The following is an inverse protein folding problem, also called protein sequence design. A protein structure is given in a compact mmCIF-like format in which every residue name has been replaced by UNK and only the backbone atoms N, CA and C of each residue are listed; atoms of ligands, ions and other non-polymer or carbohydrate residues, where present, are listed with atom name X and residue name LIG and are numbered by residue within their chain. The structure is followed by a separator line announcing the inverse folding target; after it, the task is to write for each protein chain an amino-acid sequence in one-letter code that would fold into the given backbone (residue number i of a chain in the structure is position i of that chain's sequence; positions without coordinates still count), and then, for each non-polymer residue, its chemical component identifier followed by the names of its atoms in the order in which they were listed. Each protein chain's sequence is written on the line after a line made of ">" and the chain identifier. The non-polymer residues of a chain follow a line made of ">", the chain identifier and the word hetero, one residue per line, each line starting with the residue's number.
data_IF_071343273564
#
_entry.id   IF_071343273564
#
_cell.length_a   1.000
_cell.length_b   1.000
_cell.length_c   1.000
_cell.angle_alpha   90.00
_cell.angle_beta   90.00
_cell.angle_gamma   90.00
#
_symmetry.space_group_name_H-M   'P 1'
#
loop_
_entity.id
_entity.type
_entity.pdbx_description
1 polymer ?
#
# COMPACT_ATOMS: atom_id res chain seq x y z
N UNK A 1 16.91 2.08 -21.32
CA UNK A 1 16.80 1.64 -19.67
C UNK A 1 16.77 2.77 -18.94
N UNK A 2 18.19 3.47 -18.64
CA UNK A 2 18.81 4.45 -18.21
C UNK A 2 17.85 5.49 -17.83
N UNK A 3 17.15 5.96 -18.80
CA UNK A 3 16.02 7.16 -18.70
C UNK A 3 15.04 6.88 -17.59
N UNK A 4 14.51 5.74 -17.41
CA UNK A 4 13.52 5.09 -16.50
C UNK A 4 13.67 5.43 -15.32
N UNK A 5 15.01 5.08 -15.04
CA UNK A 5 15.40 4.98 -13.63
C UNK A 5 16.24 6.43 -13.29
N UNK A 6 16.26 7.31 -14.06
CA UNK A 6 16.52 8.84 -13.48
C UNK A 6 15.21 9.80 -13.57
N UNK A 7 13.79 8.50 -13.90
CA UNK A 7 12.49 9.12 -13.62
C UNK A 7 12.01 9.05 -12.14
N UNK A 8 12.49 7.61 -11.71
CA UNK A 8 12.03 7.45 -10.54
C UNK A 8 12.98 7.90 -9.33
N UNK A 9 12.97 9.07 -9.52
CA UNK A 9 13.70 9.82 -8.13
C UNK A 9 13.02 9.56 -6.94
N UNK A 10 13.11 9.61 -5.62
CA UNK A 10 12.54 9.07 -4.37
C UNK A 10 11.43 10.16 -4.18
N UNK A 11 11.69 11.23 -4.43
CA UNK A 11 10.66 12.56 -4.09
C UNK A 11 9.44 12.60 -5.65
N UNK A 12 9.61 12.22 -6.65
CA UNK A 12 8.96 11.69 -7.65
C UNK A 12 7.93 10.35 -7.36
N UNK A 13 8.33 9.80 -6.67
CA UNK A 13 7.99 8.36 -6.01
C UNK A 13 6.65 8.36 -5.15
N UNK A 14 7.55 9.62 -4.30
CA UNK A 14 6.81 9.68 -2.66
C UNK A 14 5.56 10.54 -3.58
N UNK A 15 5.74 11.84 -4.59
CA UNK A 15 4.19 12.23 -5.12
C UNK A 15 3.53 10.85 -6.07
N UNK A 16 4.06 10.05 -6.62
CA UNK A 16 3.08 9.17 -7.32
C UNK A 16 2.39 8.20 -6.08
N UNK A 17 3.05 7.98 -5.25
CA UNK A 17 2.60 7.25 -4.05
C UNK A 17 1.39 7.97 -3.44
N UNK A 18 1.64 9.20 -2.78
CA UNK A 18 0.65 9.96 -2.46
C UNK A 18 -0.66 9.64 -3.88
N UNK A 19 -0.43 10.29 -4.59
CA UNK A 19 -1.36 10.25 -5.57
C UNK A 19 -2.39 8.69 -5.73
N UNK A 20 -1.80 7.72 -5.68
CA UNK A 20 -1.87 6.34 -5.88
C UNK A 20 -2.73 6.46 -4.13
N UNK A 21 -2.04 6.67 -3.09
CA UNK A 21 -3.34 6.79 -2.00
C UNK A 21 -4.44 7.48 -2.31
N UNK A 22 -4.61 8.79 -2.71
CA UNK A 22 -5.98 9.29 -3.24
C UNK A 22 -6.96 8.64 -3.72
N UNK A 23 -6.44 8.25 -4.67
CA UNK A 23 -6.86 7.30 -5.29
C UNK A 23 -7.79 6.03 -5.53
N UNK A 24 -7.29 5.37 -4.41
CA UNK A 24 -7.03 4.32 -3.41
C UNK A 24 -8.77 4.85 -2.37
N UNK A 25 -8.05 5.87 -2.04
CA UNK A 25 -9.36 6.72 -1.04
C UNK A 25 -10.82 6.85 -2.01
N UNK A 26 -10.79 7.67 -3.22
CA UNK A 26 -11.93 7.36 -4.15
C UNK A 26 -12.97 6.35 -4.71
N UNK A 27 -11.63 5.53 -4.49
CA UNK A 27 -12.34 4.20 -5.10
C UNK A 27 -13.09 3.61 -3.59
N UNK A 28 -12.81 3.96 -2.50
CA UNK A 28 -13.64 3.23 -1.16
C UNK A 28 -14.71 4.19 -1.16
N UNK A 29 -14.95 5.38 -1.71
CA UNK A 29 -16.16 5.96 -1.69
C UNK A 29 -16.88 6.09 -2.50
N UNK A 30 -16.57 4.92 -3.56
CA UNK A 30 -18.23 4.59 -3.98
C UNK A 30 -19.05 3.65 -3.81
N UNK A 31 -20.31 3.95 -3.91
CA UNK A 31 -21.56 3.67 -3.35
C UNK A 31 -21.29 1.91 -2.88
N UNK A 32 -21.23 1.91 -1.77
CA UNK A 32 -21.16 0.47 -1.41
C UNK A 32 -22.01 -0.33 -0.97
N UNK A 33 -23.63 0.22 -1.56
CA UNK A 33 -24.72 -0.68 -1.57
C UNK A 33 -25.02 -1.19 -3.13
N UNK A 34 -24.59 -0.27 -3.68
CA UNK A 34 -24.82 -0.42 -5.30
C UNK A 34 -24.12 -0.80 -6.07
N UNK A 35 -22.63 -1.02 -5.69
CA UNK A 35 -21.48 -1.52 -6.17
C UNK A 35 -20.39 -2.36 -5.76
N UNK A 36 -20.96 -2.70 -4.38
CA UNK A 36 -20.12 -3.60 -3.74
C UNK A 36 -18.75 -4.23 -3.89
N UNK A 37 -19.20 -5.25 -5.41
CA UNK A 37 -18.67 -6.38 -6.07
C UNK A 37 -17.43 -5.66 -7.03
N UNK A 38 -17.79 -4.62 -7.38
CA UNK A 38 -17.27 -3.43 -8.66
C UNK A 38 -16.12 -3.24 -7.62
N UNK A 39 -16.39 -2.79 -6.23
CA UNK A 39 -15.42 -1.14 -5.47
C UNK A 39 -14.31 -2.71 -5.13
N UNK A 40 -14.87 -4.00 -4.47
CA UNK A 40 -13.81 -4.98 -4.22
C UNK A 40 -13.06 -5.23 -4.97
N UNK A 41 -13.32 -5.32 -6.45
CA UNK A 41 -12.57 -5.93 -7.55
C UNK A 41 -11.27 -4.85 -8.30
N UNK A 42 -11.92 -3.56 -8.06
CA UNK A 42 -11.03 -2.59 -8.62
C UNK A 42 -9.62 -2.08 -7.62
N UNK A 43 -10.41 -2.23 -6.07
CA UNK A 43 -9.57 -2.40 -4.73
C UNK A 43 -8.47 -3.24 -5.22
N UNK A 44 -8.83 -4.58 -5.30
CA UNK A 44 -8.12 -5.84 -5.02
C UNK A 44 -7.00 -5.68 -6.81
N UNK A 45 -7.67 -5.73 -7.57
CA UNK A 45 -6.95 -5.60 -9.00
C UNK A 45 -5.68 -4.53 -9.02
N UNK A 46 -6.63 -3.32 -8.64
CA UNK A 46 -5.52 -1.70 -8.62
C UNK A 46 -4.36 -1.85 -7.74
N UNK A 47 -5.00 -2.06 -6.31
CA UNK A 47 -4.36 -1.77 -4.91
C UNK A 47 -3.06 -2.49 -4.87
N UNK A 48 -3.26 -4.01 -4.87
CA UNK A 48 -2.38 -5.12 -4.90
C UNK A 48 -1.12 -5.12 -5.85
N UNK A 49 -1.43 -5.09 -6.84
CA UNK A 49 -0.59 -4.90 -7.29
C UNK A 49 0.49 -3.49 -7.62
N UNK A 50 -0.24 -2.53 -7.42
CA UNK A 50 -0.08 -0.90 -7.16
C UNK A 50 1.04 -1.22 -5.95
N UNK A 51 0.58 -1.68 -4.80
CA UNK A 51 1.68 -1.82 -3.59
C UNK A 51 2.39 -2.59 -3.79
N UNK A 52 2.58 -3.31 -4.26
CA UNK A 52 3.64 -4.33 -4.59
C UNK A 52 5.02 -3.81 -5.80
N UNK A 53 4.60 -2.71 -6.52
CA UNK A 53 4.96 -2.16 -7.80
C UNK A 53 5.96 -0.62 -6.66
N UNK A 54 4.97 -0.44 -5.83
CA UNK A 54 5.66 0.66 -5.08
C UNK A 54 6.66 0.70 -3.95
N UNK A 55 6.54 -1.32 -3.44
CA UNK A 55 7.75 -1.87 -2.88
C UNK A 55 8.62 -1.89 -3.45
N UNK A 56 8.83 -2.50 -4.57
CA UNK A 56 10.17 -2.73 -4.92
C UNK A 56 10.86 -1.27 -5.16
N UNK A 57 10.33 -0.39 -5.99
CA UNK A 57 10.78 1.13 -6.26
C UNK A 57 11.32 1.64 -4.75
N UNK A 58 10.58 1.36 -4.03
CA UNK A 58 10.77 2.27 -2.57
C UNK A 58 12.32 1.74 -1.78
N UNK A 59 11.96 0.01 -1.86
CA UNK A 59 13.23 -0.77 -1.55
C UNK A 59 14.36 -0.32 -2.28
N UNK A 60 14.39 -0.08 -4.01
CA UNK A 60 15.45 -0.11 -4.76
C UNK A 60 16.00 1.44 -4.12
N UNK A 61 15.63 2.62 -4.58
CA UNK A 61 15.50 3.87 -3.87
C UNK A 61 16.14 4.12 -2.32
N UNK A 62 15.60 3.30 -1.35
CA UNK A 62 15.87 3.08 -0.24
C UNK A 62 17.92 2.31 -0.46
N UNK A 63 18.05 1.05 -1.46
CA UNK A 63 19.32 1.02 -1.46
C UNK A 63 20.42 2.08 -1.70
N UNK A 64 19.88 2.20 -3.08
CA UNK A 64 20.58 3.38 -3.91
C UNK A 64 20.99 4.80 -2.51
N UNK A 65 20.00 5.01 -1.83
CA UNK A 65 20.51 6.14 -1.26
C UNK A 65 20.86 6.06 0.34
N UNK A 66 21.06 4.81 0.57
CA UNK A 66 21.62 4.32 1.49
C UNK A 66 23.84 4.14 0.74
N UNK A 67 24.07 3.73 -0.38
CA UNK A 67 25.26 3.80 -0.88
C UNK A 67 25.68 4.95 -1.27
N UNK A 68 24.77 5.94 -1.66
CA UNK A 68 25.19 7.42 -1.53
C UNK A 68 25.03 8.12 -0.45
N UNK A 69 25.14 8.02 0.45
CA UNK A 69 25.12 8.44 1.71
C UNK A 69 24.10 9.53 2.29
N UNK A 70 22.62 9.47 0.93
CA UNK A 70 22.09 10.95 0.84
C UNK A 70 20.70 10.77 1.89
N UNK A 71 20.45 11.51 3.19
CA UNK A 71 19.61 11.18 4.32
C UNK A 71 18.50 11.87 4.02
N UNK A 72 18.68 12.76 3.20
CA UNK A 72 16.98 13.14 2.48
C UNK A 72 15.74 12.16 1.76
N UNK A 73 17.28 11.80 0.97
CA UNK A 73 16.47 10.55 -0.35
C UNK A 73 15.77 9.01 1.11
N UNK A 74 16.77 8.99 1.51
CA UNK A 74 16.83 7.84 3.01
C UNK A 74 15.33 7.83 3.27
N UNK A 75 15.07 8.95 3.92
CA UNK A 75 13.54 9.56 4.21
C UNK A 75 12.62 9.22 3.92
N UNK A 76 12.96 9.83 2.68
CA UNK A 76 11.49 10.03 1.37
C UNK A 76 11.42 8.81 1.21
N UNK A 77 12.36 7.46 1.03
CA UNK A 77 11.90 5.87 0.42
C UNK A 77 11.81 5.60 1.87
N UNK A 78 12.16 6.08 3.06
CA UNK A 78 11.49 4.83 4.19
C UNK A 78 9.94 5.06 5.08
N UNK A 79 9.30 6.72 4.93
CA UNK A 79 7.98 6.98 5.20
C UNK A 79 7.55 5.95 4.75
N UNK A 80 6.99 6.08 3.18
CA UNK A 80 6.05 5.42 2.36
C UNK A 80 6.32 3.63 2.50
N UNK A 81 6.93 3.18 2.68
CA UNK A 81 7.74 1.82 2.99
C UNK A 81 6.96 1.94 3.74
N UNK A 82 7.42 2.17 5.63
CA UNK A 82 6.96 2.16 6.77
C UNK A 82 5.19 1.83 6.94
N UNK A 83 4.63 2.73 6.22
CA UNK A 83 3.29 2.72 5.71
C UNK A 83 2.62 1.61 5.39
N UNK A 84 3.63 1.16 4.12
CA UNK A 84 3.49 -0.21 3.27
C UNK A 84 3.08 -1.34 4.56
N UNK A 85 3.99 -1.54 5.35
CA UNK A 85 4.33 -2.82 6.27
C UNK A 85 3.74 -2.61 7.53
N UNK A 86 2.90 -1.26 8.15
CA UNK A 86 1.81 -1.38 8.93
C UNK A 86 0.58 -1.59 8.30
N UNK A 87 0.23 -1.29 6.93
CA UNK A 87 -0.82 -1.54 6.68
C UNK A 87 -1.00 -3.32 6.50
N UNK A 88 -0.09 -3.84 5.82
CA UNK A 88 0.51 -4.95 5.42
C UNK A 88 -0.19 -5.98 6.63
N UNK A 89 0.50 -5.43 7.92
CA UNK A 89 0.49 -6.13 9.66
C UNK A 89 -1.07 -5.58 9.83
N UNK A 90 -1.62 -4.60 9.60
CA UNK A 90 -3.00 -4.16 10.11
C UNK A 90 -3.71 -5.71 9.41
N UNK A 91 -3.82 -5.42 7.91
CA UNK A 91 -4.32 -6.40 7.32
C UNK A 91 -4.36 -8.11 7.97
N UNK A 92 -3.17 -8.65 8.46
CA UNK A 92 -2.47 -9.92 8.83
C UNK A 92 -3.42 -9.86 9.97
N UNK A 93 -3.52 -9.16 11.29
CA UNK A 93 -3.92 -9.14 12.17
C UNK A 93 -5.36 -8.50 12.49
N UNK A 94 -5.93 -8.27 10.74
CA UNK A 94 -7.55 -8.65 11.11
C UNK A 94 -7.98 -9.68 10.43
N UNK A 95 -6.95 -10.77 9.49
CA UNK A 95 -7.56 -11.76 8.98
C UNK A 95 -7.37 -13.14 9.86
N UNK A 96 -6.01 -12.79 10.85
CA UNK A 96 -5.64 -13.71 11.95
C UNK A 96 -7.14 -13.69 13.16
N UNK A 97 -7.28 -12.95 13.69
CA UNK A 97 -8.70 -12.31 14.07
C UNK A 97 -9.72 -12.87 14.09
N UNK A 98 -9.99 -12.94 12.60
CA UNK A 98 -11.63 -13.08 11.78
C UNK A 98 -11.20 -15.10 11.68
N UNK A 99 -10.31 -15.59 11.63
CA UNK A 99 -9.87 -17.21 11.62
C UNK A 99 -10.00 -17.26 13.43
N UNK A 100 -9.44 -16.54 13.78
CA UNK A 100 -9.60 -17.15 15.21
C UNK A 100 -11.30 -16.95 15.77
N UNK A 101 -12.50 -15.91 15.63
CA UNK A 101 -13.67 -15.93 16.07
C UNK A 101 -14.08 -16.95 15.15
N UNK A 102 -13.71 -17.43 13.55
CA UNK A 102 -14.65 -18.22 13.18
C UNK A 102 -14.10 -19.88 13.98
N UNK A 103 -12.93 -20.28 14.57
CA UNK A 103 -12.33 -21.46 15.37
C UNK A 103 -13.29 -21.23 16.33
N UNK A 104 -13.76 -20.35 17.05
CA UNK A 104 -13.95 -20.40 18.57
C UNK A 104 -15.68 -20.04 18.43
N UNK A 105 -16.57 -20.29 17.59
CA UNK A 105 -17.49 -20.32 17.57
C UNK A 105 -18.32 -18.41 18.18
N UNK A 106 -17.41 -17.51 17.78
CA UNK A 106 -17.81 -16.19 18.59
C UNK A 106 -18.73 -15.32 17.36
N UNK A 107 -20.13 -15.90 17.49
CA UNK A 107 -20.79 -14.94 16.63
C UNK A 107 -20.78 -13.74 17.22
N UNK A 108 -21.37 -13.09 15.68
CA UNK A 108 -20.94 -11.25 15.94
C UNK A 108 -22.65 -11.01 16.85
N UNK A 109 -22.09 -9.91 17.69
CA UNK A 109 -23.09 -9.50 18.66
C UNK A 109 -24.13 -9.02 17.36
N UNK A 110 -23.99 -8.51 16.46
CA UNK A 110 -24.49 -7.54 15.43
C UNK A 110 -25.08 -8.34 14.30
N UNK A 111 -25.24 -9.62 14.24
CA UNK A 111 -26.14 -11.26 13.69
C UNK A 111 -27.07 -11.36 13.98
#
# INVERSE_FOLDING_TARGET
>A
MKKIFNFLTPTKVLVIFILFVISVICIYQIDPYEYKKIRASLLFLYFIPGLFVFMLVLIYNLKKSIKENNLKNKVISIIPLFLIILYVLYIFIMVFYAVIRQQFGIKNPME
#
